data_IF_486263841877
#
_entry.id   IF_486263841877
#
_cell.length_a   1.000
_cell.length_b   1.000
_cell.length_c   1.000
_cell.angle_alpha   90.00
_cell.angle_beta   90.00
_cell.angle_gamma   90.00
#
_symmetry.space_group_name_H-M   'P 1'
#
loop_
_entity.id
_entity.type
_entity.pdbx_description
1 polymer ?
#
# COMPACT_ATOMS: atom_id res chain seq x y z
N UNK A 1 -14.17 -75.65 -3.76
CA UNK A 1 -13.50 -74.44 -4.80
C UNK A 1 -14.11 -72.66 -5.13
N UNK A 2 -14.80 -72.64 -4.69
CA UNK A 2 -15.86 -71.20 -5.06
C UNK A 2 -15.91 -69.90 -3.78
N UNK A 3 -15.28 -70.62 -2.65
CA UNK A 3 -15.16 -69.45 -1.65
C UNK A 3 -13.93 -68.69 -1.67
N UNK A 4 -12.65 -68.37 -2.54
CA UNK A 4 -12.05 -67.88 -2.32
C UNK A 4 -12.31 -66.72 -3.54
N UNK A 5 -12.73 -66.58 -4.27
CA UNK A 5 -13.25 -65.38 -5.06
C UNK A 5 -13.87 -64.44 -4.58
N UNK A 6 -15.12 -64.50 -3.94
CA UNK A 6 -16.00 -63.62 -3.04
C UNK A 6 -15.33 -62.63 -2.10
N UNK A 7 -13.80 -63.38 -1.40
CA UNK A 7 -13.34 -62.45 -0.47
C UNK A 7 -12.63 -60.99 -1.77
N UNK A 8 -11.87 -62.14 -2.58
CA UNK A 8 -11.23 -60.81 -3.69
C UNK A 8 -11.83 -59.81 -4.08
N UNK A 9 -12.69 -60.23 -4.23
CA UNK A 9 -13.90 -59.05 -5.32
C UNK A 9 -14.30 -58.58 -4.60
N UNK A 10 -14.53 -58.63 -2.71
CA UNK A 10 -14.88 -57.56 -2.07
C UNK A 10 -14.08 -56.92 -1.57
N UNK A 11 -12.42 -57.13 -1.28
CA UNK A 11 -10.89 -56.06 -1.28
C UNK A 11 -10.99 -55.15 -2.61
N UNK A 12 -10.98 -55.68 -3.88
CA UNK A 12 -10.72 -54.76 -4.81
C UNK A 12 -12.15 -53.69 -4.68
N UNK A 13 -13.04 -54.00 -4.32
CA UNK A 13 -14.22 -53.22 -4.42
C UNK A 13 -13.96 -51.88 -3.12
N UNK A 14 -13.36 -52.13 -2.28
CA UNK A 14 -12.79 -51.41 -1.09
C UNK A 14 -11.79 -50.64 -1.14
N UNK A 15 -10.92 -51.47 -2.23
CA UNK A 15 -9.75 -50.01 -2.64
C UNK A 15 -10.08 -49.50 -3.56
N UNK A 16 -10.84 -49.55 -4.85
CA UNK A 16 -11.34 -48.84 -5.41
C UNK A 16 -12.24 -47.48 -4.92
N UNK A 17 -13.01 -47.92 -3.90
CA UNK A 17 -13.97 -46.54 -3.46
C UNK A 17 -12.76 -45.62 -2.63
N UNK A 18 -11.11 -45.92 -1.71
CA UNK A 18 -10.62 -45.06 -1.56
C UNK A 18 -10.01 -44.38 -1.93
N UNK A 19 -9.85 -45.10 -3.42
CA UNK A 19 -9.26 -43.81 -4.70
C UNK A 19 -9.85 -42.37 -4.76
N UNK A 20 -11.18 -42.73 -4.50
CA UNK A 20 -12.07 -41.65 -4.93
C UNK A 20 -12.26 -40.78 -3.40
N UNK A 21 -12.21 -40.99 -2.22
CA UNK A 21 -12.75 -40.65 -1.26
C UNK A 21 -11.98 -39.42 -0.82
N UNK A 22 -10.31 -39.38 -1.75
CA UNK A 22 -9.46 -38.53 -1.51
C UNK A 22 -9.61 -36.73 -1.90
N UNK A 23 -11.29 -36.57 -2.36
CA UNK A 23 -11.05 -34.93 -3.56
C UNK A 23 -12.55 -34.52 -3.14
N UNK A 24 -12.45 -34.52 -1.63
CA UNK A 24 -13.61 -33.51 -0.79
C UNK A 24 -13.35 -32.52 0.43
N UNK A 25 -12.08 -32.61 0.60
CA UNK A 25 -11.34 -31.43 1.57
C UNK A 25 -10.86 -30.42 0.41
N UNK A 26 -12.05 -29.70 0.84
CA UNK A 26 -11.85 -28.23 -0.11
C UNK A 26 -10.62 -27.91 0.61
N UNK A 27 -9.42 -28.04 -0.34
CA UNK A 27 -8.41 -27.47 -0.20
C UNK A 27 -8.15 -25.81 -0.23
N UNK A 28 -8.32 -25.12 1.00
CA UNK A 28 -8.70 -23.46 0.70
C UNK A 28 -7.31 -23.21 0.56
N UNK A 29 -7.43 -22.70 -0.85
CA UNK A 29 -6.23 -22.34 -1.54
C UNK A 29 -5.35 -21.05 -0.05
N UNK A 30 -3.69 -21.09 0.14
CA UNK A 30 -3.53 -20.84 1.23
C UNK A 30 -3.47 -19.16 1.08
N UNK A 31 -3.24 -18.53 2.17
CA UNK A 31 -3.47 -17.22 1.82
C UNK A 31 -1.65 -16.64 1.82
N UNK A 32 -1.33 -15.83 0.83
CA UNK A 32 0.00 -15.54 1.04
C UNK A 32 0.05 -13.98 0.79
N UNK A 33 1.32 -13.53 1.01
CA UNK A 33 1.59 -12.65 1.20
C UNK A 33 2.79 -11.73 0.50
N UNK A 34 2.67 -10.98 0.05
CA UNK A 34 4.40 -10.52 -0.52
C UNK A 34 4.57 -9.24 0.32
N UNK A 35 5.85 -8.43 0.33
CA UNK A 35 6.16 -7.65 1.34
C UNK A 35 7.19 -6.62 0.45
N UNK A 36 7.26 -5.53 -0.23
CA UNK A 36 8.22 -4.96 -0.39
C UNK A 36 8.26 -3.51 0.81
N UNK A 37 9.44 -2.94 0.21
CA UNK A 37 9.68 -1.85 1.39
C UNK A 37 10.77 -0.65 0.37
N UNK A 38 10.57 0.69 0.32
CA UNK A 38 11.48 1.53 -0.29
C UNK A 38 11.34 2.65 0.17
N UNK A 39 12.86 3.11 0.54
CA UNK A 39 12.76 4.76 0.79
C UNK A 39 12.70 5.66 -0.36
N UNK A 40 11.75 6.37 -0.06
CA UNK A 40 10.69 7.66 -0.98
C UNK A 40 11.38 8.78 -0.13
N UNK A 41 12.55 8.92 0.07
CA UNK A 41 13.18 10.57 0.65
C UNK A 41 13.05 11.26 -0.70
N UNK A 42 13.18 12.65 -0.63
CA UNK A 42 14.20 13.37 -1.81
C UNK A 42 15.43 13.43 -1.70
N UNK A 43 16.24 13.41 -2.68
CA UNK A 43 17.67 13.34 -2.40
C UNK A 43 18.46 14.66 -2.09
N UNK A 44 17.23 15.77 -2.29
CA UNK A 44 17.53 17.15 -1.84
C UNK A 44 16.49 17.73 -1.04
N UNK A 45 17.05 19.02 0.06
CA UNK A 45 16.45 19.71 -0.02
C UNK A 45 14.77 19.85 -0.61
N UNK A 46 13.69 19.33 -0.38
CA UNK A 46 12.64 20.02 -0.76
C UNK A 46 11.21 20.64 0.15
N UNK A 47 10.53 21.08 -0.76
CA UNK A 47 9.29 21.74 0.39
C UNK A 47 8.75 20.57 0.80
N UNK A 48 8.07 20.71 2.00
CA UNK A 48 7.26 20.24 2.78
C UNK A 48 5.54 20.26 2.90
N UNK A 49 4.89 19.23 2.79
CA UNK A 49 3.91 19.13 3.03
C UNK A 49 2.89 20.16 4.00
N UNK A 50 2.22 20.89 4.01
CA UNK A 50 0.72 20.28 5.38
C UNK A 50 0.68 21.67 5.49
N UNK A 51 1.60 22.65 5.88
CA UNK A 51 1.14 23.40 6.83
C UNK A 51 0.92 24.85 5.66
N UNK A 52 0.32 25.96 6.43
CA UNK A 52 0.38 27.37 5.85
C UNK A 52 1.53 28.45 5.59
N UNK A 53 2.79 27.77 5.12
CA UNK A 53 4.13 28.28 4.73
C UNK A 53 4.60 27.07 4.11
N UNK A 54 5.64 28.32 3.55
CA UNK A 54 6.26 26.87 2.58
C UNK A 54 7.98 26.99 3.81
N UNK A 55 7.66 25.29 3.83
CA UNK A 55 9.08 24.96 4.53
C UNK A 55 9.79 24.37 3.31
N UNK A 56 11.22 24.26 3.24
CA UNK A 56 12.25 23.34 3.09
C UNK A 56 12.61 22.56 3.80
N UNK A 57 12.92 21.28 3.40
CA UNK A 57 13.47 20.08 4.29
C UNK A 57 14.68 20.60 4.92
N UNK A 58 15.61 20.41 6.15
CA UNK A 58 16.90 20.89 6.49
C UNK A 58 17.84 19.54 6.54
N UNK A 59 17.12 18.59 6.47
CA UNK A 59 17.59 17.37 6.65
C UNK A 59 16.48 15.94 6.92
N UNK A 60 16.75 14.93 7.30
CA UNK A 60 15.92 14.21 6.95
C UNK A 60 15.91 13.13 8.70
N UNK A 61 15.38 13.48 9.62
CA UNK A 61 15.41 12.78 10.81
C UNK A 61 14.99 11.19 10.95
N UNK A 62 13.76 10.90 10.26
CA UNK A 62 13.77 9.38 9.57
C UNK A 62 13.84 8.82 8.22
N UNK A 63 13.83 8.16 7.58
CA UNK A 63 13.64 7.82 6.63
C UNK A 63 12.16 8.11 5.69
N UNK A 64 11.41 8.51 4.86
CA UNK A 64 10.26 8.36 4.33
C UNK A 64 9.97 6.83 3.72
N UNK A 65 8.97 6.40 4.26
CA UNK A 65 9.35 4.89 3.09
C UNK A 65 8.00 4.65 2.24
N UNK A 66 7.87 4.13 1.15
CA UNK A 66 6.90 3.48 0.84
C UNK A 66 6.25 1.73 1.11
N UNK A 67 5.87 1.29 1.43
CA UNK A 67 5.63 -0.01 1.86
C UNK A 67 4.10 -0.58 1.16
N UNK A 68 4.76 -1.50 0.45
CA UNK A 68 3.67 -2.49 -0.74
C UNK A 68 3.45 -3.84 0.25
N UNK A 69 1.62 -4.16 0.19
CA UNK A 69 2.10 -5.33 0.41
C UNK A 69 0.48 -6.16 -0.51
N UNK A 70 1.34 -7.16 -0.93
CA UNK A 70 0.69 -7.98 -2.07
C UNK A 70 -0.43 -9.26 -1.44
N UNK A 71 -1.54 -8.91 -1.23
CA UNK A 71 -2.17 -10.34 -0.80
C UNK A 71 -2.79 -10.76 -1.86
N UNK A 72 -2.39 -12.59 -1.64
CA UNK A 72 -3.53 -13.42 -2.88
C UNK A 72 -3.71 -14.37 -2.23
N UNK A 73 -4.61 -15.04 -2.82
CA UNK A 73 -5.60 -16.30 -2.41
C UNK A 73 -5.86 -17.03 -3.29
N UNK A 74 -5.22 -18.40 -4.03
CA UNK A 74 -5.77 -19.00 -5.27
C UNK A 74 -5.58 -17.62 -6.57
N UNK A 75 -6.37 -17.12 -7.57
CA UNK A 75 -6.48 -16.62 -8.22
C UNK A 75 -6.78 -15.03 -8.02
N UNK A 76 -7.22 -14.89 -7.24
CA UNK A 76 -7.55 -13.25 -6.67
C UNK A 76 -6.31 -13.03 -6.02
N UNK A 77 -5.84 -11.27 -6.21
CA UNK A 77 -5.22 -10.44 -5.92
C UNK A 77 -5.33 -9.23 -5.84
N UNK A 78 -4.61 -8.81 -4.41
CA UNK A 78 -4.72 -7.09 -4.25
C UNK A 78 -3.21 -6.59 -3.80
N UNK A 79 -3.01 -5.43 -4.04
CA UNK A 79 -2.26 -4.38 -3.59
C UNK A 79 -2.44 -3.44 -2.69
N UNK A 80 -1.98 -3.29 -1.69
CA UNK A 80 -2.04 -2.36 -0.69
C UNK A 80 -0.86 -1.85 -0.10
N UNK A 81 -0.42 -0.30 -0.79
CA UNK A 81 0.46 0.71 -0.73
C UNK A 81 0.35 1.74 0.03
N UNK A 82 1.05 1.54 1.15
CA UNK A 82 1.42 2.76 2.10
C UNK A 82 2.37 3.42 1.98
N UNK A 83 2.14 4.92 1.76
CA UNK A 83 3.13 5.84 1.41
C UNK A 83 3.37 6.75 2.48
N UNK A 84 4.51 7.14 3.17
CA UNK A 84 5.08 8.33 4.39
C UNK A 84 4.74 9.62 3.31
N UNK A 85 3.47 10.11 3.00
CA UNK A 85 2.86 11.42 2.52
C UNK A 85 1.83 11.86 3.26
N UNK A 86 1.48 13.55 2.60
CA UNK A 86 0.29 14.13 3.79
C UNK A 86 -1.10 13.53 2.51
N UNK A 87 -0.76 13.70 1.30
CA UNK A 87 -1.20 13.17 -0.26
C UNK A 87 -0.58 12.64 -1.18
N UNK A 88 -2.03 11.91 -1.66
CA UNK A 88 -1.61 10.79 -2.31
C UNK A 88 -2.48 11.16 -3.13
N UNK A 89 -2.87 11.97 -4.58
CA UNK A 89 -3.25 12.39 -5.96
C UNK A 89 -3.86 11.67 -6.87
N UNK A 90 -5.51 11.66 -7.02
CA UNK A 90 -6.00 10.64 -7.78
C UNK A 90 -4.72 10.72 -9.45
N UNK A 91 -4.43 11.59 -10.02
CA UNK A 91 -4.05 11.33 -11.25
C UNK A 91 -2.47 10.97 -11.00
N UNK A 92 -1.88 11.38 -10.26
CA UNK A 92 -0.73 10.18 -9.86
C UNK A 92 -0.96 8.85 -9.53
N UNK A 93 -2.07 8.27 -8.27
CA UNK A 93 -2.16 7.29 -8.41
C UNK A 93 -2.76 6.62 -9.73
N UNK A 94 -3.49 6.92 -10.45
CA UNK A 94 -4.22 6.78 -11.76
C UNK A 94 -3.10 6.07 -12.97
N UNK A 95 -1.54 7.02 -12.58
CA UNK A 95 -0.77 6.64 -13.48
C UNK A 95 0.17 5.47 -13.08
N UNK A 96 0.42 5.33 -11.54
CA UNK A 96 0.98 4.23 -11.06
C UNK A 96 0.17 2.61 -11.02
N UNK A 97 -1.02 2.67 -11.05
CA UNK A 97 -2.46 2.02 -10.82
C UNK A 97 -2.30 1.21 -12.23
N UNK A 98 -2.07 2.53 -13.75
CA UNK A 98 -1.88 1.42 -15.10
C UNK A 98 -1.10 1.06 -15.58
N UNK A 99 0.14 1.94 -15.21
CA UNK A 99 1.66 0.66 -15.03
C UNK A 99 1.58 -0.53 -14.48
N UNK A 100 1.30 -0.59 -13.25
CA UNK A 100 0.80 -2.00 -12.42
C UNK A 100 0.13 -2.84 -13.59
N UNK A 101 -1.34 -2.61 -13.78
CA UNK A 101 -1.82 -3.34 -14.50
C UNK A 101 -0.93 -3.76 -16.17
N UNK A 102 -0.53 -3.18 -16.58
CA UNK A 102 0.46 -3.29 -18.39
C UNK A 102 1.05 -3.98 -17.54
N UNK A 103 1.99 -4.08 -16.97
CA UNK A 103 3.17 -5.00 -16.60
C UNK A 103 2.43 -6.27 -15.63
N UNK A 104 1.43 -6.36 -15.18
CA UNK A 104 1.26 -7.77 -14.27
C UNK A 104 -0.43 -8.23 -14.64
N UNK A 105 -0.76 -7.53 -15.75
CA UNK A 105 -2.36 -8.06 -16.21
C UNK A 105 -3.70 -7.63 -14.42
N UNK A 106 -2.86 -6.98 -13.65
CA UNK A 106 -3.75 -7.00 -12.33
C UNK A 106 -4.71 -5.51 -12.11
N UNK A 107 -5.99 -5.80 -12.44
CA UNK A 107 -6.68 -4.85 -12.35
C UNK A 107 -6.49 -3.52 -11.31
N UNK A 108 -6.05 -2.40 -12.10
CA UNK A 108 -5.91 -0.80 -11.20
C UNK A 108 -7.04 -0.98 -9.99
N UNK A 109 -7.94 -1.42 -10.14
CA UNK A 109 -9.01 -1.72 -8.91
C UNK A 109 -9.27 -2.04 -8.12
N UNK A 110 -7.92 -3.19 -7.67
CA UNK A 110 -7.48 -4.06 -7.18
C UNK A 110 -5.84 -3.92 -6.51
N UNK A 111 -5.47 -2.04 -6.82
CA UNK A 111 -4.16 -1.45 -6.53
C UNK A 111 -4.60 -0.38 -5.71
N UNK A 112 -4.39 -0.57 -4.20
CA UNK A 112 -4.79 0.86 -3.16
C UNK A 112 -3.42 1.61 -2.76
N UNK A 113 -3.44 2.79 -3.06
CA UNK A 113 -2.72 3.45 -2.25
C UNK A 113 -3.08 4.60 -1.57
N UNK A 114 -2.51 4.53 -0.21
CA UNK A 114 -3.07 5.69 0.76
C UNK A 114 -1.63 6.05 1.11
N UNK A 115 -1.77 7.14 1.73
CA UNK A 115 -0.28 8.55 2.54
C UNK A 115 -0.87 7.92 3.94
N UNK A 116 -0.09 7.86 4.78
CA UNK A 116 -0.29 8.59 6.48
C UNK A 116 -0.71 9.71 6.87
N UNK A 117 -0.63 10.93 6.05
CA UNK A 117 -1.50 11.89 6.17
C UNK A 117 0.26 12.31 6.90
N UNK A 118 1.28 12.50 7.00
CA UNK A 118 2.37 13.25 7.38
C UNK A 118 2.64 14.68 7.22
N UNK A 119 2.45 15.41 7.87
CA UNK A 119 3.23 17.00 7.44
C UNK A 119 4.15 17.27 7.49
N UNK A 120 5.64 16.47 7.68
CA UNK A 120 6.54 16.58 7.02
C UNK A 120 7.04 15.51 6.67
N UNK A 121 6.43 15.20 5.56
CA UNK A 121 6.73 14.39 4.22
C UNK A 121 6.75 15.94 2.90
N UNK A 122 7.09 15.30 1.83
CA UNK A 122 7.29 16.37 0.59
C UNK A 122 6.23 16.42 -0.05
N UNK A 123 5.92 17.65 -0.24
CA UNK A 123 5.04 18.32 -1.12
C UNK A 123 4.55 17.85 -2.63
N UNK A 124 3.87 16.95 -2.86
CA UNK A 124 3.65 16.12 -4.57
C UNK A 124 4.13 17.41 -6.17
N UNK A 125 3.53 18.67 -4.98
CA UNK A 125 3.26 20.27 -6.34
C UNK A 125 4.44 20.74 -6.13
N UNK A 126 4.98 21.22 -7.16
CA UNK A 126 6.28 22.39 -6.90
C UNK A 126 5.24 23.86 -6.34
N UNK A 127 4.08 23.76 -6.03
CA UNK A 127 3.26 24.72 -5.64
C UNK A 127 2.29 24.53 -4.71
N UNK A 128 2.65 25.15 -3.25
CA UNK A 128 1.77 24.52 -2.05
C UNK A 128 0.42 25.92 -2.25
N UNK A 129 -0.77 25.26 -2.64
CA UNK A 129 -1.82 25.60 -2.38
C UNK A 129 -2.57 26.95 -1.05
N UNK A 130 -1.89 26.86 -0.19
CA UNK A 130 -2.13 27.11 1.14
C UNK A 130 -1.70 28.50 1.30
N UNK A 131 -0.88 29.32 -0.08
CA UNK A 131 -0.05 30.45 0.22
C UNK A 131 0.27 30.87 -1.21
N UNK A 132 0.26 31.84 -1.08
CA UNK A 132 0.18 32.87 -2.52
C UNK A 132 0.95 32.64 -3.67
N UNK A 133 0.87 33.13 -4.55
CA UNK A 133 1.91 33.02 -5.53
C UNK A 133 3.55 33.67 -5.45
N UNK A 134 3.32 34.78 -5.14
CA UNK A 134 4.51 35.57 -4.69
C UNK A 134 5.10 34.55 -3.32
N UNK A 135 4.74 34.00 -2.65
CA UNK A 135 5.46 33.39 -1.74
C UNK A 135 6.35 31.93 -2.23
N UNK A 136 5.27 31.57 -3.49
CA UNK A 136 5.65 30.43 -3.88
C UNK A 136 7.18 30.88 -4.93
N UNK A 137 7.07 31.74 -5.60
CA UNK A 137 7.96 32.61 -6.69
C UNK A 137 9.16 32.45 -5.32
N UNK A 138 9.30 33.44 -4.52
CA UNK A 138 10.31 33.64 -3.70
C UNK A 138 10.90 32.59 -2.94
N UNK A 139 10.06 31.54 -2.53
CA UNK A 139 10.95 30.05 -2.23
C UNK A 139 11.71 29.51 -3.13
N UNK A 140 11.51 29.08 -4.32
CA UNK A 140 12.52 28.71 -4.93
C UNK A 140 13.26 29.37 -5.89
N UNK A 141 13.41 30.83 -5.85
CA UNK A 141 14.53 31.49 -6.13
C UNK A 141 15.38 31.05 -5.43
N UNK A 142 15.30 30.82 -3.85
CA UNK A 142 16.35 30.59 -2.91
C UNK A 142 16.52 29.41 -3.40
N UNK A 143 16.22 27.76 -3.59
CA UNK A 143 16.35 26.78 -3.59
C UNK A 143 16.09 26.13 -5.37
N UNK A 144 16.81 25.64 -5.87
CA UNK A 144 16.31 24.96 -6.99
C UNK A 144 15.56 23.61 -6.99
N UNK A 145 14.71 23.47 -6.04
CA UNK A 145 13.66 22.24 -6.02
C UNK A 145 12.95 21.94 -7.17
N UNK A 146 12.97 22.95 -7.77
CA UNK A 146 12.00 22.82 -9.18
C UNK A 146 12.58 22.13 -10.23
N UNK A 147 13.68 21.69 -10.27
CA UNK A 147 14.81 20.97 -11.36
C UNK A 147 14.20 19.70 -10.87
N UNK A 148 14.15 19.47 -9.91
CA UNK A 148 13.61 17.87 -9.21
C UNK A 148 12.10 17.60 -9.17
N UNK A 149 11.52 16.48 -10.01
CA UNK A 149 10.41 16.08 -10.05
C UNK A 149 9.89 15.16 -8.97
N UNK A 150 9.72 15.49 -8.05
CA UNK A 150 9.15 14.66 -7.03
C UNK A 150 8.01 13.62 -7.28
N UNK A 151 7.24 14.28 -7.68
CA UNK A 151 5.97 13.40 -8.41
C UNK A 151 6.77 12.37 -9.56
N UNK A 152 7.47 12.67 -10.08
CA UNK A 152 7.40 11.32 -11.28
C UNK A 152 8.26 10.63 -10.38
N UNK A 153 9.70 10.92 -9.79
CA UNK A 153 10.31 10.08 -9.05
C UNK A 153 9.73 9.15 -7.89
N UNK A 154 8.62 9.63 -7.55
CA UNK A 154 7.73 8.96 -6.20
C UNK A 154 6.94 8.05 -7.20
N UNK A 155 6.46 7.58 -8.45
CA UNK A 155 5.75 6.82 -9.52
C UNK A 155 6.70 6.06 -9.89
N UNK A 156 8.46 6.21 -10.05
CA UNK A 156 9.04 5.21 -10.62
C UNK A 156 9.11 3.91 -8.86
N UNK A 157 9.51 4.81 -8.26
CA UNK A 157 9.53 4.31 -6.66
C UNK A 157 8.34 3.58 -6.40
N UNK A 158 7.21 3.70 -6.67
CA UNK A 158 6.02 2.76 -6.56
C UNK A 158 6.00 2.02 -7.42
N UNK A 159 5.80 2.14 -8.66
CA UNK A 159 5.73 0.99 -9.25
C UNK A 159 6.68 -0.03 -9.03
N UNK A 160 7.64 -0.11 -8.96
CA UNK A 160 9.15 -0.91 -8.12
C UNK A 160 8.70 -1.08 -7.07
N UNK A 161 8.16 -1.07 -6.02
CA UNK A 161 7.93 -1.44 -4.74
C UNK A 161 6.98 -2.19 -4.98
N UNK A 162 5.47 -2.33 -5.41
CA UNK A 162 4.96 -2.89 -6.47
C UNK A 162 4.87 -3.89 -6.81
N UNK A 163 5.28 -4.30 -7.61
CA UNK A 163 5.82 -5.39 -8.73
C UNK A 163 6.69 -6.17 -7.87
N UNK A 164 7.50 -5.72 -6.70
CA UNK A 164 8.59 -6.06 -6.19
C UNK A 164 8.02 -7.04 -4.80
N UNK A 165 7.23 -6.41 -4.20
CA UNK A 165 5.76 -6.95 -3.65
C UNK A 165 5.03 -7.95 -4.31
N UNK A 166 4.63 -8.26 -5.35
CA UNK A 166 3.87 -8.94 -6.27
C UNK A 166 4.95 -10.13 -5.95
N UNK A 167 6.31 -9.81 -6.55
CA UNK A 167 7.17 -11.44 -6.99
C UNK A 167 7.61 -11.81 -5.63
N UNK A 168 7.37 -11.20 -4.66
CA UNK A 168 8.07 -12.08 -3.63
C UNK A 168 7.05 -12.61 -2.54
N UNK A 169 5.65 -13.00 -3.31
CA UNK A 169 4.51 -13.99 -2.54
C UNK A 169 4.59 -14.81 -1.61
N UNK A 170 4.65 -14.68 -0.89
CA UNK A 170 4.63 -16.71 -0.01
C UNK A 170 3.98 -17.19 0.86
N UNK A 171 3.65 -17.65 1.24
CA UNK A 171 2.18 -18.33 2.01
C UNK A 171 2.70 -18.02 3.53
N UNK A 172 1.25 -17.17 3.78
CA UNK A 172 1.70 -16.82 5.79
C UNK A 172 0.48 -17.25 6.18
N UNK A 173 0.22 -17.16 8.09
CA UNK A 173 -0.74 -17.17 8.46
C UNK A 173 -1.03 -15.86 8.97
N UNK A 174 -2.12 -15.43 9.00
CA UNK A 174 -2.80 -14.42 10.01
C UNK A 174 -3.48 -13.87 10.71
N UNK A 175 -3.80 -13.38 11.51
CA UNK A 175 -4.53 -13.11 12.33
C UNK A 175 -4.92 -11.13 12.92
N UNK A 176 -6.35 -11.03 13.36
CA UNK A 176 -6.68 -9.30 13.67
C UNK A 176 -6.99 -9.65 14.66
N UNK A 177 -6.57 -8.44 15.74
CA UNK A 177 -6.70 -8.25 16.81
C UNK A 177 -7.11 -6.36 16.40
N UNK A 178 -8.25 -6.17 17.80
CA UNK A 178 -8.45 -4.51 18.05
C UNK A 178 -8.53 -4.49 19.19
N UNK A 179 -8.08 -3.33 19.77
CA UNK A 179 -8.31 -2.58 21.03
C UNK A 179 -8.48 -1.04 21.32
N UNK A 180 -9.02 -0.66 22.19
CA UNK A 180 -9.06 0.76 22.40
C UNK A 180 -7.68 1.38 22.77
N UNK A 181 -7.74 2.96 22.18
CA UNK A 181 -6.71 3.76 23.01
C UNK A 181 -7.01 5.42 22.82
N UNK A 182 -7.73 6.03 23.85
CA UNK A 182 -7.99 6.91 24.25
C UNK A 182 -7.37 7.72 24.62
N UNK A 183 -5.83 8.17 24.84
CA UNK A 183 -4.71 8.80 25.16
C UNK A 183 -4.52 9.43 24.11
N UNK A 184 -4.39 9.51 23.05
CA UNK A 184 -3.12 9.84 21.95
C UNK A 184 -3.77 10.68 20.90
N UNK A 185 -5.36 10.86 21.09
CA UNK A 185 -5.99 11.86 20.08
C UNK A 185 -7.17 12.36 20.60
N UNK A 186 -7.28 13.40 20.15
CA UNK A 186 -8.65 14.53 20.70
C UNK A 186 -9.40 15.11 19.31
N UNK A 187 -10.74 15.63 19.89
CA UNK A 187 -11.13 16.03 18.84
C UNK A 187 -10.39 17.46 18.55
N UNK A 188 -9.80 18.41 17.84
CA UNK A 188 -9.59 19.60 17.63
C UNK A 188 -10.57 20.83 17.56
N UNK A 189 -11.80 20.03 17.33
CA UNK A 189 -12.99 20.92 16.56
C UNK A 189 -13.87 21.43 17.79
N UNK A 190 -13.73 22.53 18.08
CA UNK A 190 -14.29 23.50 18.90
C UNK A 190 -15.72 23.70 18.81
N UNK A 191 -16.91 23.37 19.39
CA UNK A 191 -17.70 24.14 18.98
C UNK A 191 -17.80 25.52 19.75
N UNK A 192 -18.71 26.34 18.64
CA UNK A 192 -18.56 27.88 18.97
C UNK A 192 -19.99 28.12 19.24
N UNK A 193 -20.32 28.94 20.60
CA UNK A 193 -21.84 29.60 20.50
C UNK A 193 -21.28 31.02 21.46
N UNK A 194 -21.87 32.12 20.24
CA UNK A 194 -21.41 33.63 20.86
C UNK A 194 -19.66 33.88 20.81
N UNK A 195 -18.88 33.73 20.35
CA UNK A 195 -17.27 33.64 20.28
C UNK A 195 -16.76 33.15 21.56
N UNK A 196 -17.24 32.28 22.33
CA UNK A 196 -16.81 30.84 23.64
C UNK A 196 -17.45 29.64 22.48
N UNK A 197 -16.07 29.61 23.02
CA UNK A 197 -16.10 27.53 23.11
C UNK A 197 -16.51 26.45 24.30
N UNK A 198 -17.70 25.93 23.65
CA UNK A 198 -18.38 25.27 24.40
C UNK A 198 -18.71 23.64 24.46
#
# INVERSE_FOLDING_TARGET
MKLKIFSILSILLLSVSALFAQDAASKTEPFQLGLAVTDITPPLSYPMAGYYSIRLSEGTLDPLMLRAFCFKQGDEMCVLAISDSLYVYADTTAEVKRRIQEKTGLSGDSVFILGTHTHTGPSWRHYDRTVTMEQNMAAAEKNDYRAFNYKAYWVELAEKTILESIQKVQPVSFSVGKTSVTDLSFNRRYFMKNTDVV
#
